data_IF_080794857765
#
_entry.id   IF_080794857765
#
_cell.length_a   1.000
_cell.length_b   1.000
_cell.length_c   1.000
_cell.angle_alpha   90.00
_cell.angle_beta   90.00
_cell.angle_gamma   90.00
#
_symmetry.space_group_name_H-M   'P 1'
#
loop_
_entity.id
_entity.type
_entity.pdbx_description
1 polymer ?
#
# COMPACT_ATOMS: atom_id res chain seq x y z
N UNK A 1 -71.16 39.05 -42.89
CA UNK A 1 -70.04 39.53 -44.21
C UNK A 1 -68.82 38.22 -43.96
N UNK A 2 -68.51 38.35 -45.05
CA UNK A 2 -67.68 37.18 -45.58
C UNK A 2 -66.46 36.94 -45.88
N UNK A 3 -65.75 35.63 -45.69
CA UNK A 3 -64.59 35.14 -46.66
C UNK A 3 -63.34 35.62 -46.46
N UNK A 4 -61.83 35.06 -46.32
CA UNK A 4 -61.66 34.49 -47.18
C UNK A 4 -60.08 33.56 -46.60
N UNK A 5 -60.16 32.07 -46.67
CA UNK A 5 -59.71 30.60 -47.67
C UNK A 5 -58.12 30.98 -48.19
N UNK A 6 -57.75 29.66 -47.49
CA UNK A 6 -57.01 29.16 -48.31
C UNK A 6 -55.87 28.46 -47.68
N UNK A 7 -55.72 26.91 -48.21
CA UNK A 7 -54.61 25.77 -47.38
C UNK A 7 -53.70 25.57 -48.63
N UNK A 8 -52.35 25.66 -48.45
CA UNK A 8 -51.47 24.68 -49.14
C UNK A 8 -50.14 24.10 -48.68
N UNK A 9 -50.41 22.98 -48.55
CA UNK A 9 -48.77 21.95 -48.21
C UNK A 9 -47.90 22.51 -49.17
N UNK A 10 -46.59 22.62 -48.88
CA UNK A 10 -45.54 22.38 -49.54
C UNK A 10 -44.85 21.77 -49.01
N UNK A 11 -44.15 20.28 -49.36
CA UNK A 11 -43.24 19.95 -48.54
C UNK A 11 -42.28 19.94 -48.78
N UNK A 12 -40.70 20.22 -47.83
CA UNK A 12 -39.76 20.90 -48.08
C UNK A 12 -38.50 19.71 -47.12
N UNK A 13 -38.17 19.21 -48.11
CA UNK A 13 -37.13 18.36 -47.73
C UNK A 13 -35.83 18.86 -46.97
N UNK A 14 -35.88 18.90 -45.53
CA UNK A 14 -34.85 19.29 -45.00
C UNK A 14 -33.28 18.37 -45.16
N UNK A 15 -32.40 18.98 -45.58
CA UNK A 15 -31.19 18.25 -45.60
C UNK A 15 -30.55 19.43 -44.78
N UNK A 16 -30.76 19.33 -43.59
CA UNK A 16 -29.75 20.20 -42.49
C UNK A 16 -28.63 19.46 -42.46
N UNK A 17 -27.20 20.15 -43.18
CA UNK A 17 -26.23 20.34 -42.98
C UNK A 17 -25.94 20.65 -42.06
N UNK A 18 -24.97 20.13 -40.42
CA UNK A 18 -24.67 20.65 -39.28
C UNK A 18 -23.41 20.82 -39.85
N UNK A 19 -23.14 22.41 -39.72
CA UNK A 19 -21.87 22.35 -39.78
C UNK A 19 -20.97 21.85 -38.59
N UNK A 20 -19.81 20.50 -38.94
CA UNK A 20 -18.65 20.24 -38.20
C UNK A 20 -17.58 20.89 -38.31
N UNK A 21 -17.53 21.94 -36.93
CA UNK A 21 -16.58 22.58 -36.27
C UNK A 21 -15.70 21.53 -35.88
N UNK A 22 -14.55 21.86 -36.71
CA UNK A 22 -13.25 20.97 -36.52
C UNK A 22 -12.85 21.56 -35.23
N UNK A 23 -12.84 20.97 -34.12
CA UNK A 23 -11.95 21.42 -33.04
C UNK A 23 -10.65 20.22 -32.94
N UNK A 24 -9.88 20.84 -32.79
CA UNK A 24 -8.44 19.69 -32.80
C UNK A 24 -8.32 19.44 -31.76
N UNK A 25 -7.60 17.81 -32.05
CA UNK A 25 -6.85 17.16 -30.45
C UNK A 25 -6.62 17.77 -29.62
N UNK A 26 -7.20 17.59 -27.98
CA UNK A 26 -6.75 17.74 -27.01
C UNK A 26 -7.61 16.50 -26.39
N UNK A 27 -7.23 15.88 -25.42
CA UNK A 27 -7.42 14.67 -24.90
C UNK A 27 -8.48 15.26 -23.81
N UNK A 28 -9.57 14.95 -23.02
CA UNK A 28 -9.92 15.73 -21.52
C UNK A 28 -10.71 14.15 -21.05
N UNK A 29 -10.29 13.08 -20.87
CA UNK A 29 -10.58 12.08 -20.06
C UNK A 29 -9.66 12.06 -19.22
N UNK A 30 -8.92 12.43 -18.65
CA UNK A 30 -8.36 12.53 -17.32
C UNK A 30 -9.14 13.43 -16.21
N UNK A 31 -9.09 14.65 -16.53
CA UNK A 31 -10.00 15.37 -15.87
C UNK A 31 -11.25 14.62 -15.12
N UNK A 32 -12.30 13.81 -16.08
CA UNK A 32 -13.44 13.29 -15.52
C UNK A 32 -13.41 12.29 -14.99
N UNK A 33 -11.75 11.42 -14.92
CA UNK A 33 -12.13 10.35 -14.16
C UNK A 33 -10.72 10.50 -13.05
N UNK A 34 -10.23 11.44 -12.42
CA UNK A 34 -9.66 12.45 -11.31
C UNK A 34 -11.42 12.71 -10.61
N UNK A 35 -11.99 13.14 -11.38
CA UNK A 35 -13.60 13.80 -10.49
C UNK A 35 -14.18 13.11 -10.12
N UNK A 36 -14.26 11.52 -10.38
CA UNK A 36 -15.22 10.24 -10.33
C UNK A 36 -13.99 10.07 -9.14
N UNK A 37 -12.73 9.53 -9.03
CA UNK A 37 -11.93 8.84 -8.40
C UNK A 37 -12.13 9.90 -7.01
N UNK A 38 -12.64 11.08 -7.20
CA UNK A 38 -12.36 12.22 -5.70
C UNK A 38 -13.86 12.25 -5.23
N UNK A 39 -14.80 11.50 -5.96
CA UNK A 39 -15.88 11.54 -5.17
C UNK A 39 -16.11 9.94 -4.80
N UNK A 40 -15.57 9.31 -5.14
CA UNK A 40 -15.87 7.62 -4.54
C UNK A 40 -14.70 7.08 -3.35
N UNK A 41 -13.66 7.89 -3.11
CA UNK A 41 -12.79 7.76 -1.98
C UNK A 41 -13.72 8.00 -0.48
N UNK A 42 -14.57 9.30 -0.25
CA UNK A 42 -14.90 9.45 0.80
C UNK A 42 -16.37 8.37 0.90
N UNK A 43 -16.88 7.57 0.07
CA UNK A 43 -17.90 6.98 0.45
C UNK A 43 -17.38 5.27 0.69
N UNK A 44 -16.04 5.41 -0.04
CA UNK A 44 -15.33 3.82 0.15
C UNK A 44 -14.45 3.84 1.52
N UNK A 45 -14.01 5.05 1.81
CA UNK A 45 -13.62 5.01 3.30
C UNK A 45 -14.39 5.02 4.35
N UNK A 46 -15.55 5.58 4.11
CA UNK A 46 -17.01 5.72 5.28
C UNK A 46 -17.21 4.15 5.41
N UNK A 47 -17.61 3.93 4.40
CA UNK A 47 -17.73 1.94 4.06
C UNK A 47 -17.10 1.50 4.91
N UNK A 48 -15.40 1.67 4.57
CA UNK A 48 -14.67 1.07 5.69
C UNK A 48 -14.49 1.11 6.91
N UNK A 49 -14.75 2.48 7.53
CA UNK A 49 -14.93 2.61 8.82
C UNK A 49 -16.40 2.08 9.48
N UNK A 50 -17.26 1.88 8.82
CA UNK A 50 -18.33 1.21 9.32
C UNK A 50 -18.11 0.03 9.20
N UNK A 51 -16.95 -0.94 8.75
CA UNK A 51 -17.38 -2.49 8.36
C UNK A 51 -17.80 -2.61 7.34
N UNK A 52 -18.82 -2.53 6.43
CA UNK A 52 -18.89 -2.54 5.42
C UNK A 52 -18.06 -2.95 4.42
N UNK A 53 -17.81 -4.46 4.22
CA UNK A 53 -16.99 -4.97 3.46
C UNK A 53 -17.34 -5.10 2.06
N UNK A 54 -18.20 -5.34 1.66
CA UNK A 54 -19.16 -5.78 0.13
C UNK A 54 -19.03 -4.22 -0.46
N UNK A 55 -19.57 -2.84 0.10
CA UNK A 55 -19.94 -1.66 -0.66
C UNK A 55 -18.30 -1.41 -0.64
N UNK A 56 -17.51 -1.39 0.82
CA UNK A 56 -15.71 -1.10 0.07
C UNK A 56 -14.70 -1.87 -0.62
N UNK A 57 -15.48 -3.43 -0.89
CA UNK A 57 -15.07 -4.36 -1.88
C UNK A 57 -15.27 -3.67 -3.64
N UNK A 58 -16.57 -3.26 -3.50
CA UNK A 58 -17.45 -2.72 -4.62
C UNK A 58 -17.05 -1.56 -5.14
N UNK A 59 -16.70 -0.39 -4.31
CA UNK A 59 -16.27 1.08 -4.32
C UNK A 59 -14.44 0.34 -4.90
N UNK A 60 -13.64 0.07 -4.12
CA UNK A 60 -11.93 -0.66 -4.61
C UNK A 60 -12.80 -1.09 -6.30
N UNK A 61 -13.03 -2.02 -6.39
CA UNK A 61 -13.13 -2.71 -7.88
C UNK A 61 -13.34 -1.37 -8.80
N UNK A 62 -14.23 -0.43 -8.43
CA UNK A 62 -14.93 0.49 -9.22
C UNK A 62 -13.56 1.42 -9.35
N UNK A 63 -12.84 1.57 -8.81
CA UNK A 63 -11.92 2.69 -8.51
C UNK A 63 -10.96 2.18 -9.35
N UNK A 64 -10.34 1.04 -8.91
CA UNK A 64 -9.05 0.09 -9.99
C UNK A 64 -9.52 -0.09 -11.53
N UNK A 65 -10.81 -0.20 -11.64
CA UNK A 65 -10.93 -0.25 -13.04
C UNK A 65 -11.00 1.46 -13.99
N UNK A 66 -10.73 1.94 -12.86
CA UNK A 66 -10.17 3.79 -13.72
C UNK A 66 -9.12 4.31 -13.77
N UNK A 67 -8.14 3.56 -12.56
CA UNK A 67 -6.37 3.75 -12.48
C UNK A 67 -5.81 2.41 -12.86
N UNK A 68 -5.22 3.43 -14.11
CA UNK A 68 -4.30 2.63 -14.86
C UNK A 68 -2.99 3.25 -14.38
N UNK A 69 -1.62 1.82 -14.17
CA UNK A 69 -0.54 2.23 -14.39
C UNK A 69 0.17 3.33 -15.54
N UNK A 70 1.24 3.98 -14.40
CA UNK A 70 1.39 5.55 -15.62
C UNK A 70 2.11 4.77 -16.89
N UNK A 71 1.51 5.04 -18.17
CA UNK A 71 1.99 5.33 -19.05
C UNK A 71 3.36 5.36 -19.51
N UNK A 72 4.16 6.37 -18.98
CA UNK A 72 5.52 6.73 -19.46
C UNK A 72 5.93 6.96 -18.03
N UNK A 73 7.48 6.37 -18.07
CA UNK A 73 8.48 6.61 -16.80
C UNK A 73 8.59 8.68 -16.32
N UNK A 74 7.60 9.14 -16.52
CA UNK A 74 7.40 10.97 -16.10
C UNK A 74 7.27 10.70 -14.22
N UNK A 75 7.58 11.51 -13.85
CA UNK A 75 7.72 11.56 -12.11
C UNK A 75 6.42 11.59 -11.83
N UNK A 76 4.97 12.89 -12.43
CA UNK A 76 3.70 12.57 -11.79
C UNK A 76 3.14 12.50 -13.05
N UNK A 77 1.86 12.11 -12.96
CA UNK A 77 1.01 12.06 -13.87
C UNK A 77 -0.12 12.28 -13.08
N UNK A 78 -1.58 13.01 -13.85
CA UNK A 78 -2.74 13.16 -13.18
C UNK A 78 -3.19 12.36 -12.05
N UNK A 79 -2.52 11.06 -11.97
CA UNK A 79 -3.34 10.20 -11.28
C UNK A 79 -2.27 9.33 -10.65
N UNK A 80 -1.17 10.06 -10.17
CA UNK A 80 -0.14 9.08 -9.09
C UNK A 80 -0.57 9.81 -7.33
N UNK A 81 -1.37 10.74 -7.35
CA UNK A 81 -1.55 10.66 -6.23
C UNK A 81 -2.90 9.79 -5.31
N UNK A 82 -3.58 9.79 -6.42
CA UNK A 82 -4.93 8.60 -6.83
C UNK A 82 -4.69 7.46 -6.58
N UNK A 83 -3.88 6.78 -7.75
CA UNK A 83 -2.66 5.68 -7.28
C UNK A 83 -2.65 5.39 -5.61
N UNK A 84 -1.85 6.02 -5.26
CA UNK A 84 -0.99 5.97 -3.74
C UNK A 84 -2.55 6.25 -2.80
N UNK A 85 -3.07 6.71 -3.14
CA UNK A 85 -4.16 7.09 -1.93
C UNK A 85 -5.25 5.70 -2.33
N UNK A 86 -5.71 5.42 -3.07
CA UNK A 86 -6.76 4.32 -3.15
C UNK A 86 -5.77 2.93 -3.38
N UNK A 87 -4.72 2.66 -3.39
CA UNK A 87 -4.02 1.48 -2.75
C UNK A 87 -3.43 1.73 -1.63
N UNK A 88 -3.34 2.53 -0.41
CA UNK A 88 -3.21 2.46 0.76
C UNK A 88 -4.66 1.98 1.42
N UNK A 89 -5.58 2.39 1.01
CA UNK A 89 -7.07 1.92 1.19
C UNK A 89 -6.95 0.56 0.89
N UNK A 90 -6.84 -0.10 -0.50
CA UNK A 90 -6.50 -1.58 -0.31
C UNK A 90 -6.37 -2.21 0.26
N UNK A 91 -4.67 -1.86 0.31
CA UNK A 91 -4.02 -2.83 0.94
C UNK A 91 -4.15 -3.12 2.76
N UNK A 92 -4.57 -1.75 3.68
CA UNK A 92 -5.24 -1.53 4.40
C UNK A 92 -6.56 -2.06 4.88
N UNK A 93 -7.78 -2.01 4.18
CA UNK A 93 -8.75 -2.87 3.87
C UNK A 93 -8.15 -4.46 4.08
N UNK A 94 -7.74 -5.03 3.26
CA UNK A 94 -7.31 -6.40 2.53
C UNK A 94 -6.66 -6.99 3.77
N UNK A 95 -6.26 -6.33 4.45
CA UNK A 95 -4.76 -6.60 5.35
C UNK A 95 -6.12 -7.09 6.64
N UNK A 96 -7.02 -5.58 6.85
CA UNK A 96 -7.75 -5.72 8.30
C UNK A 96 -8.53 -6.81 8.02
N UNK A 97 -9.56 -7.00 7.06
CA UNK A 97 -10.78 -8.32 6.35
C UNK A 97 -9.95 -9.48 6.77
N UNK A 98 -8.26 -9.88 6.45
CA UNK A 98 -7.94 -10.93 6.75
C UNK A 98 -7.49 -11.18 8.34
N UNK A 99 -6.90 -10.06 8.88
CA UNK A 99 -6.75 -10.08 10.26
C UNK A 99 -7.76 -10.43 11.10
N UNK A 100 -9.03 -9.86 10.63
CA UNK A 100 -10.00 -9.98 11.54
C UNK A 100 -11.64 -9.70 10.76
N UNK A 101 -11.45 -11.49 9.78
CA UNK A 101 -12.44 -11.99 9.10
C UNK A 101 -14.24 -11.14 9.74
N UNK A 102 -14.90 -11.06 8.90
CA UNK A 102 -16.50 -10.81 9.60
C UNK A 102 -16.64 -11.87 10.08
N UNK A 103 -17.28 -11.97 11.59
CA UNK A 103 -18.04 -13.40 12.03
C UNK A 103 -19.10 -13.95 11.68
N UNK A 104 -19.41 -13.99 10.25
CA UNK A 104 -20.09 -14.04 9.35
C UNK A 104 -20.61 -15.90 9.26
N UNK A 105 -22.18 -16.07 9.81
CA UNK A 105 -22.07 -17.54 9.14
C UNK A 105 -22.33 -18.08 8.01
N UNK A 106 -22.47 -17.29 7.32
CA UNK A 106 -22.23 -17.07 5.80
C UNK A 106 -21.10 -17.20 4.72
N UNK A 107 -20.24 -18.24 4.74
CA UNK A 107 -19.10 -18.03 4.57
C UNK A 107 -19.14 -17.29 2.83
N UNK A 108 -20.31 -17.48 2.34
CA UNK A 108 -20.82 -16.22 0.87
C UNK A 108 -20.76 -15.24 0.56
N UNK A 109 -21.15 -14.35 1.80
CA UNK A 109 -21.04 -13.45 2.41
C UNK A 109 -20.02 -12.40 2.02
N UNK A 110 -18.99 -13.33 1.71
CA UNK A 110 -17.79 -12.03 1.44
C UNK A 110 -17.13 -12.43 0.01
N UNK A 111 -16.39 -11.04 -0.59
CA UNK A 111 -16.21 -11.00 -2.08
C UNK A 111 -15.71 -12.51 -2.56
N UNK A 112 -15.74 -13.10 -3.45
CA UNK A 112 -14.93 -14.03 -4.18
C UNK A 112 -13.29 -13.67 -3.68
N UNK A 113 -12.83 -12.80 -4.10
CA UNK A 113 -11.67 -12.10 -4.15
C UNK A 113 -10.74 -12.35 -2.70
N UNK A 114 -11.68 -11.72 -1.54
CA UNK A 114 -11.56 -11.67 -0.48
C UNK A 114 -11.13 -12.93 0.60
N UNK A 115 -12.06 -14.01 -0.14
CA UNK A 115 -12.40 -15.57 0.05
C UNK A 115 -10.83 -15.96 -0.37
N UNK A 116 -10.62 -15.76 -1.21
CA UNK A 116 -8.84 -16.06 -2.09
C UNK A 116 -8.31 -15.95 -0.94
N UNK A 117 -8.12 -14.82 -0.73
CA UNK A 117 -7.38 -13.70 -0.02
C UNK A 117 -7.05 -14.77 1.19
N UNK A 118 -8.23 -15.34 1.68
CA UNK A 118 -8.24 -15.98 3.59
C UNK A 118 -7.63 -17.25 3.19
N UNK A 119 -7.21 -17.77 1.74
CA UNK A 119 -6.84 -18.68 1.96
C UNK A 119 -5.29 -18.77 1.54
N UNK A 120 -4.65 -17.77 1.50
CA UNK A 120 -3.46 -17.49 1.11
C UNK A 120 -2.56 -17.85 2.99
N UNK A 121 -1.17 -17.93 2.81
CA UNK A 121 -0.84 -17.28 4.29
C UNK A 121 -0.10 -16.16 4.48
N UNK A 122 -0.07 -15.82 5.74
CA UNK A 122 0.35 -14.15 5.91
C UNK A 122 1.55 -13.49 4.87
N UNK A 123 2.50 -14.22 4.67
CA UNK A 123 2.98 -14.46 3.54
C UNK A 123 2.90 -14.23 2.24
N UNK A 124 2.25 -14.97 1.73
CA UNK A 124 1.74 -14.98 0.31
C UNK A 124 0.86 -13.92 -0.15
N UNK A 125 0.16 -13.50 0.70
CA UNK A 125 -0.62 -12.77 0.56
C UNK A 125 -0.03 -11.12 0.69
N UNK A 126 0.88 -10.97 1.96
CA UNK A 126 1.51 -9.58 1.59
C UNK A 126 3.06 -9.61 0.44
N UNK A 127 2.93 -10.81 0.07
CA UNK A 127 4.06 -10.78 -1.46
C UNK A 127 3.14 -10.62 -2.46
N UNK A 128 1.37 -11.13 -2.43
CA UNK A 128 0.92 -10.75 -3.69
C UNK A 128 0.17 -8.97 -3.47
N UNK A 129 0.24 -8.25 -2.16
CA UNK A 129 0.51 -7.12 -2.36
C UNK A 129 1.40 -6.27 -2.90
N UNK A 130 2.38 -6.99 -2.44
CA UNK A 130 3.93 -6.03 -3.13
C UNK A 130 3.78 -6.45 -4.67
N UNK A 131 3.45 -7.28 -5.26
CA UNK A 131 3.81 -7.30 -6.73
C UNK A 131 2.53 -6.94 -7.22
N UNK A 132 1.53 -6.62 -6.85
CA UNK A 132 -0.02 -6.02 -7.57
C UNK A 132 0.46 -4.21 -7.05
N UNK A 133 1.32 -4.00 -6.08
CA UNK A 133 1.75 -2.33 -5.67
C UNK A 133 2.94 -2.18 -7.32
N UNK A 134 3.79 -3.20 -7.27
CA UNK A 134 4.76 -3.17 -9.11
C UNK A 134 4.11 -2.73 -9.67
N UNK A 135 3.39 -3.90 -10.29
CA UNK A 135 2.50 -3.56 -11.51
C UNK A 135 1.76 -2.26 -11.33
N UNK A 136 1.28 -2.07 -10.59
CA UNK A 136 0.16 -0.63 -10.83
C UNK A 136 1.24 0.95 -10.69
N UNK A 137 2.56 0.93 -10.20
CA UNK A 137 3.46 1.96 -10.16
C UNK A 137 4.13 2.04 -11.16
N UNK A 138 4.79 0.50 -11.96
CA UNK A 138 5.75 0.59 -12.91
C UNK A 138 5.26 0.88 -14.39
N UNK A 139 5.77 1.80 -15.28
CA UNK A 139 5.54 2.25 -16.27
C UNK A 139 4.98 1.29 -17.20
N UNK A 140 4.15 1.41 -18.04
CA UNK A 140 3.41 0.18 -18.85
C UNK A 140 4.40 0.04 -20.12
N UNK A 141 5.58 1.00 -20.03
CA UNK A 141 6.55 0.36 -21.29
C UNK A 141 7.03 -0.48 -21.26
N UNK A 142 7.26 -1.69 -22.46
CA UNK A 142 7.98 -2.30 -23.12
C UNK A 142 9.16 -2.77 -22.42
N UNK A 143 10.13 -1.28 -21.96
CA UNK A 143 11.22 -1.79 -21.74
C UNK A 143 11.02 -1.92 -19.87
N UNK A 144 10.22 -1.80 -19.11
CA UNK A 144 10.08 -1.71 -17.63
C UNK A 144 9.09 -3.02 -17.47
N UNK A 145 10.02 -3.87 -16.54
CA UNK A 145 9.40 -5.19 -15.28
C UNK A 145 9.29 -4.15 -14.42
N UNK A 146 8.02 -4.72 -13.38
CA UNK A 146 7.70 -4.51 -12.19
C UNK A 146 8.65 -4.40 -11.12
N UNK A 147 8.96 -3.34 -10.62
CA UNK A 147 10.45 -3.00 -10.33
C UNK A 147 9.84 -1.89 -8.65
N UNK A 148 10.62 -1.95 -7.63
CA UNK A 148 10.85 -1.16 -6.68
C UNK A 148 11.10 -0.10 -6.75
N UNK A 149 11.96 0.20 -7.80
CA UNK A 149 12.38 1.44 -8.64
C UNK A 149 11.43 2.73 -8.18
N UNK A 150 10.24 1.99 -8.87
CA UNK A 150 8.79 3.01 -8.92
C UNK A 150 8.01 2.99 -8.06
N UNK A 151 7.93 2.23 -6.78
CA UNK A 151 7.18 2.19 -5.81
C UNK A 151 7.66 2.84 -4.79
N UNK A 152 6.42 3.80 -4.65
CA UNK A 152 6.54 5.32 -3.51
C UNK A 152 6.29 4.56 -2.34
N UNK A 153 7.54 5.05 -1.85
CA UNK A 153 8.02 5.08 0.03
C UNK A 153 6.35 5.03 0.78
N UNK A 154 5.12 5.52 0.21
CA UNK A 154 4.24 5.40 1.61
C UNK A 154 3.38 4.21 1.02
N UNK A 155 3.69 4.00 0.15
CA UNK A 155 3.08 2.23 -0.68
C UNK A 155 3.67 1.41 0.42
N UNK A 156 5.50 1.57 0.35
CA UNK A 156 6.33 0.80 0.96
C UNK A 156 5.92 1.03 2.39
N UNK A 157 5.93 1.88 3.56
CA UNK A 157 5.49 1.32 4.37
C UNK A 157 4.23 0.83 4.63
N UNK A 158 3.36 1.38 4.22
CA UNK A 158 1.74 0.54 4.52
C UNK A 158 2.25 -1.33 4.47
N UNK A 159 2.94 -1.95 3.22
CA UNK A 159 3.34 -3.11 3.05
C UNK A 159 3.95 -3.52 4.18
N UNK A 160 4.87 -2.79 4.93
CA UNK A 160 5.56 -3.24 5.83
C UNK A 160 5.13 -3.29 6.91
N UNK A 161 3.76 -2.27 7.58
CA UNK A 161 3.16 -2.31 8.35
C UNK A 161 1.71 -3.38 7.97
N UNK A 162 1.74 -3.84 6.91
CA UNK A 162 0.63 -4.99 6.55
C UNK A 162 1.75 -6.30 7.29
N UNK A 163 2.80 -6.07 6.38
CA UNK A 163 3.87 -7.66 7.30
C UNK A 163 3.89 -7.77 8.73
N UNK A 164 3.90 -6.58 9.52
CA UNK A 164 4.05 -6.39 10.86
C UNK A 164 2.57 -6.73 11.32
N UNK A 165 1.51 -6.21 11.34
CA UNK A 165 0.39 -6.26 12.06
C UNK A 165 0.48 -7.90 11.18
N UNK A 166 0.00 -8.67 10.16
CA UNK A 166 0.00 -10.28 9.96
C UNK A 166 1.31 -11.12 10.82
N UNK A 167 2.25 -10.68 11.65
CA UNK A 167 3.11 -11.29 11.56
C UNK A 167 4.10 -12.12 10.92
N UNK A 168 4.27 -11.60 10.21
CA UNK A 168 5.17 -11.83 9.01
C UNK A 168 6.18 -10.40 8.50
N UNK A 169 6.99 -9.96 9.19
CA UNK A 169 7.88 -9.14 9.54
C UNK A 169 9.48 -9.52 8.42
N UNK A 170 9.50 -11.21 8.07
CA UNK A 170 10.66 -11.17 7.09
C UNK A 170 10.28 -10.95 5.82
N UNK A 171 9.20 -10.97 5.33
CA UNK A 171 8.51 -10.38 3.84
C UNK A 171 8.71 -9.14 3.90
N UNK A 172 8.29 -8.23 5.10
CA UNK A 172 8.48 -6.80 5.32
C UNK A 172 9.83 -6.37 4.87
N UNK A 173 10.76 -6.99 5.58
CA UNK A 173 12.25 -6.44 5.54
C UNK A 173 12.49 -7.10 4.16
N UNK A 174 12.36 -8.09 3.55
CA UNK A 174 12.96 -8.32 1.88
C UNK A 174 12.58 -7.54 1.44
N UNK A 175 11.33 -6.87 1.32
CA UNK A 175 10.28 -5.73 0.58
C UNK A 175 10.61 -4.45 0.59
N UNK A 176 11.45 -4.76 1.66
CA UNK A 176 12.36 -2.75 2.16
C UNK A 176 13.59 -2.72 1.50
N UNK A 177 14.24 -4.15 2.02
CA UNK A 177 15.90 -3.77 1.27
C UNK A 177 16.03 -4.00 -0.37
N UNK A 178 14.69 -4.94 -1.27
CA UNK A 178 14.84 -4.37 -2.18
C UNK A 178 14.91 -3.20 -3.04
N UNK A 179 13.62 -2.26 -2.40
CA UNK A 179 13.80 -0.86 -2.72
C UNK A 179 15.16 0.00 -1.72
N UNK A 180 15.52 -0.04 -0.80
CA UNK A 180 16.84 0.93 -0.69
C UNK A 180 18.07 -0.01 -1.69
N UNK A 181 17.54 -0.86 -2.27
CA UNK A 181 18.90 -1.53 -2.92
C UNK A 181 18.64 -0.30 -4.44
N UNK A 182 17.52 -0.07 -4.91
CA UNK A 182 17.29 0.35 -5.67
C UNK A 182 17.05 1.97 -5.50
N UNK A 183 17.15 2.91 -4.54
CA UNK A 183 17.17 3.93 -4.46
C UNK A 183 18.53 4.90 -5.12
N UNK A 184 17.99 5.80 -5.76
CA UNK A 184 18.91 6.93 -7.17
C UNK A 184 18.73 6.04 -8.73
N UNK A 185 17.90 4.88 -8.62
CA UNK A 185 17.73 4.13 -10.16
C UNK A 185 16.38 4.77 -10.45
N UNK A 186 15.57 5.21 -9.78
CA UNK A 186 14.13 5.60 -10.20
C UNK A 186 13.81 7.34 -10.74
N UNK A 187 13.47 7.56 -11.58
CA UNK A 187 12.88 9.29 -11.66
C UNK A 187 11.85 9.94 -10.77
N UNK A 188 11.68 8.66 -10.40
CA UNK A 188 10.51 9.31 -9.15
C UNK A 188 10.93 10.10 -7.87
N UNK A 189 10.71 11.38 -7.84
CA UNK A 189 11.66 12.24 -7.07
C UNK A 189 10.64 11.75 -5.49
N UNK A 190 12.17 10.72 -4.50
CA UNK A 190 11.97 10.28 -3.31
C UNK A 190 11.49 11.67 -2.12
N UNK A 191 10.39 11.96 -1.96
CA UNK A 191 10.24 12.89 -0.81
C UNK A 191 11.09 12.70 0.23
N UNK A 192 12.31 13.57 0.84
CA UNK A 192 13.24 13.04 1.90
C UNK A 192 12.21 12.73 2.89
N UNK A 193 11.15 13.17 3.26
CA UNK A 193 10.43 12.51 4.50
C UNK A 193 9.54 11.27 4.34
N UNK A 194 9.18 10.65 2.98
CA UNK A 194 9.27 9.51 2.75
C UNK A 194 10.19 8.65 2.73
N UNK A 195 11.63 8.66 2.48
CA UNK A 195 12.68 8.04 3.03
C UNK A 195 13.11 7.62 4.70
N UNK A 196 12.47 9.06 5.29
CA UNK A 196 13.08 8.63 6.37
C UNK A 196 11.87 7.90 7.43
N UNK A 197 10.31 7.89 6.69
CA UNK A 197 9.53 6.85 7.52
C UNK A 197 9.72 5.79 7.00
N UNK A 198 10.43 5.44 5.57
CA UNK A 198 10.79 4.03 5.46
C UNK A 198 11.71 3.33 6.85
N UNK A 199 12.85 4.54 6.43
CA UNK A 199 13.90 3.51 7.21
C UNK A 199 13.55 4.05 9.31
N UNK A 200 12.74 4.84 9.52
CA UNK A 200 12.23 4.67 10.77
C UNK A 200 11.27 3.47 10.68
N UNK A 201 10.72 2.80 9.91
CA UNK A 201 9.63 1.44 9.99
C UNK A 201 10.85 0.63 10.08
N UNK A 202 11.63 0.45 8.99
CA UNK A 202 12.87 -0.40 9.06
C UNK A 202 13.56 -0.84 10.40
N UNK A 203 14.42 0.69 10.93
CA UNK A 203 15.10 0.10 11.90
C UNK A 203 14.40 0.00 13.18
N UNK A 204 13.21 0.74 13.25
CA UNK A 204 12.59 0.92 14.45
C UNK A 204 11.16 0.00 14.80
N UNK A 205 10.72 -0.86 13.71
CA UNK A 205 9.51 -2.14 13.59
C UNK A 205 10.18 -2.69 13.46
N UNK A 206 10.73 -3.58 11.65
CA UNK A 206 10.89 -4.35 11.25
C UNK A 206 12.26 -5.06 12.01
N UNK A 207 13.07 -4.72 11.79
CA UNK A 207 14.70 -5.39 12.45
C UNK A 207 14.10 -5.86 13.87
N UNK A 208 13.72 -4.81 14.93
CA UNK A 208 13.28 -5.34 16.04
C UNK A 208 12.73 -6.94 16.55
N UNK A 209 11.08 -6.59 15.31
CA UNK A 209 10.26 -7.74 15.50
C UNK A 209 10.92 -9.40 15.07
N UNK A 210 12.05 -8.68 14.11
CA UNK A 210 13.00 -9.93 14.41
C UNK A 210 14.41 -10.70 14.34
N UNK A 211 14.10 -9.76 15.69
CA UNK A 211 15.34 -9.53 16.96
C UNK A 211 16.60 -9.11 16.67
N UNK A 212 16.59 -8.62 15.16
CA UNK A 212 18.02 -8.01 14.37
C UNK A 212 18.75 -6.98 15.14
N UNK A 213 18.34 -6.59 16.15
CA UNK A 213 19.01 -5.46 16.83
C UNK A 213 20.38 -4.80 16.20
N UNK A 214 21.69 -6.02 15.97
CA UNK A 214 22.42 -5.21 15.96
C UNK A 214 23.06 -5.00 14.77
N UNK A 215 22.07 -5.55 13.71
CA UNK A 215 22.22 -5.18 12.20
C UNK A 215 21.42 -3.76 11.70
N UNK A 216 20.42 -3.54 13.16
CA UNK A 216 19.86 -2.07 12.83
C UNK A 216 20.90 -1.18 13.15
N UNK A 217 21.61 -1.20 14.58
CA UNK A 217 22.89 -0.50 14.69
C UNK A 217 23.84 -0.28 13.70
N UNK A 218 24.18 -1.68 13.19
CA UNK A 218 25.50 -1.59 12.16
C UNK A 218 24.60 -0.50 10.74
N UNK A 219 23.55 -0.51 10.38
CA UNK A 219 23.13 -0.41 9.43
C UNK A 219 22.95 1.61 9.84
N UNK A 220 22.44 2.17 11.01
CA UNK A 220 22.25 3.22 11.80
C UNK A 220 23.75 3.97 11.70
N UNK A 221 24.79 3.20 11.95
CA UNK A 221 25.93 3.93 11.50
C UNK A 221 27.13 4.41 10.58
N UNK A 222 26.22 3.82 9.29
CA UNK A 222 26.58 4.16 7.92
C UNK A 222 25.33 5.05 7.81
N UNK A 223 24.04 5.28 8.00
CA UNK A 223 22.73 5.99 7.18
C UNK A 223 23.16 7.55 8.27
N UNK A 224 22.83 8.18 7.62
CA UNK A 224 22.99 9.83 7.88
C UNK A 224 21.67 10.76 7.29
N UNK A 225 20.73 9.71 7.03
CA UNK A 225 19.64 10.50 6.47
C UNK A 225 18.38 10.67 7.42
N UNK A 226 18.54 9.50 8.56
CA UNK A 226 17.75 9.58 9.42
C UNK A 226 17.84 10.65 10.67
N UNK A 227 16.78 11.57 11.08
CA UNK A 227 16.60 12.38 11.90
C UNK A 227 17.70 11.62 13.20
N UNK A 228 18.50 12.84 14.41
CA UNK A 228 19.19 11.93 15.18
C UNK A 228 18.42 11.30 16.66
N UNK A 229 17.16 11.81 16.88
CA UNK A 229 16.27 11.65 17.64
C UNK A 229 15.81 10.26 17.23
N UNK A 230 15.03 9.94 16.40
CA UNK A 230 14.67 8.71 15.87
C UNK A 230 15.85 7.72 15.86
N UNK A 231 17.44 7.87 15.64
CA UNK A 231 18.68 7.05 15.60
C UNK A 231 19.03 6.81 17.39
N UNK A 232 18.97 8.21 18.05
CA UNK A 232 18.62 7.76 19.74
C UNK A 232 17.72 6.93 20.48
N UNK A 233 16.70 6.99 19.66
CA UNK A 233 15.61 5.75 20.11
C UNK A 233 15.99 4.53 20.04
N UNK A 234 16.30 4.05 19.14
CA UNK A 234 17.08 2.88 17.73
C UNK A 234 18.39 2.30 19.10
N UNK A 235 19.00 3.08 19.56
CA UNK A 235 20.06 3.04 19.95
C UNK A 235 20.04 2.77 21.58
N UNK A 236 18.97 3.68 22.15
CA UNK A 236 18.23 3.18 23.55
C UNK A 236 17.50 2.00 23.56
N UNK A 237 16.48 1.63 22.44
CA UNK A 237 16.59 0.20 22.55
C UNK A 237 16.97 -0.78 22.61
N UNK A 238 17.95 -0.67 21.62
CA UNK A 238 19.16 -1.58 21.22
C UNK A 238 19.95 -1.69 22.96
N UNK A 239 20.28 -1.02 23.43
CA UNK A 239 21.05 -1.22 24.88
C UNK A 239 20.28 -1.66 25.83
N UNK A 240 18.99 -1.27 25.74
CA UNK A 240 18.04 -2.14 26.79
C UNK A 240 17.58 -3.77 26.32
N UNK A 241 17.86 -3.71 24.91
CA UNK A 241 17.11 -5.46 24.92
C UNK A 241 18.93 -6.40 24.80
N UNK A 242 20.28 -5.53 24.78
CA UNK A 242 21.35 -6.33 24.90
C UNK A 242 21.36 -6.35 27.04
N UNK A 243 21.01 -5.28 27.25
CA UNK A 243 20.93 -5.96 29.11
C UNK A 243 20.20 -6.72 29.39
N UNK A 244 19.03 -6.52 29.08
CA UNK A 244 18.00 -8.04 29.17
C UNK A 244 18.34 -9.26 28.67
N UNK A 245 18.97 -9.27 27.61
CA UNK A 245 19.53 -10.62 27.21
C UNK A 245 20.82 -11.16 28.06
N UNK A 246 22.03 -9.85 28.85
CA UNK A 246 23.05 -10.17 29.60
C UNK A 246 22.24 -10.73 30.74
N UNK A 247 21.12 -10.08 31.39
CA UNK A 247 20.38 -10.47 32.55
C UNK A 247 20.01 -11.86 32.82
N UNK A 248 19.26 -12.27 31.25
CA UNK A 248 18.45 -13.85 30.90
C UNK A 248 20.04 -14.80 30.93
N UNK A 249 20.72 -14.63 30.72
CA UNK A 249 22.26 -15.42 30.45
C UNK A 249 22.46 -15.42 32.08
N UNK A 250 22.78 -14.39 32.84
CA UNK A 250 23.24 -14.63 34.07
C UNK A 250 22.18 -15.43 35.20
N UNK A 251 21.02 -15.71 34.90
CA UNK A 251 20.43 -16.02 35.51
C UNK A 251 19.96 -18.10 35.43
N UNK A 252 20.30 -17.97 34.08
CA UNK A 252 20.41 -19.85 33.53
C UNK A 252 22.13 -20.27 33.73
N UNK A 253 22.81 -19.76 34.55
CA UNK A 253 24.00 -20.15 34.84
C UNK A 253 24.10 -20.35 36.38
N UNK A 254 23.06 -20.96 37.03
CA UNK A 254 22.84 -21.33 37.92
C UNK A 254 23.23 -22.82 38.38
N UNK A 255 24.62 -23.46 39.14
CA UNK A 255 24.93 -24.81 38.87
C UNK A 255 23.68 -25.55 39.32
N UNK A 256 23.54 -26.72 39.21
CA UNK A 256 22.76 -27.43 39.82
C UNK A 256 22.92 -28.15 41.15
N UNK A 257 22.14 -27.33 41.95
CA UNK A 257 22.43 -27.90 43.41
C UNK A 257 22.99 -29.29 43.50
N UNK A 258 23.94 -29.57 43.94
CA UNK A 258 24.48 -31.02 44.46
C UNK A 258 23.76 -31.49 46.07
N UNK A 259 22.84 -32.36 45.89
CA UNK A 259 22.20 -32.63 47.29
C UNK A 259 23.17 -32.89 47.96
N UNK A 260 22.97 -32.15 49.54
CA UNK A 260 23.85 -32.33 50.63
C UNK A 260 23.48 -34.02 51.68
N UNK A 261 24.36 -34.82 51.09
CA UNK A 261 23.96 -36.40 51.96
C UNK A 261 23.72 -35.89 53.62
N UNK A 262 22.82 -36.39 54.07
CA UNK A 262 22.38 -36.51 55.40
C UNK A 262 24.07 -37.11 56.45
N UNK A 263 24.95 -36.54 57.02
CA UNK A 263 25.50 -37.27 58.40
C UNK A 263 24.66 -37.71 59.31
N UNK A 264 25.21 -39.14 59.20
CA UNK A 264 24.34 -40.19 60.23
C UNK A 264 25.02 -40.66 61.76
N UNK A 265 25.04 -40.12 62.87
CA UNK A 265 25.61 -40.94 64.16
C UNK A 265 25.37 -42.17 64.01
#
# INVERSE_FOLDING_TARGET
MPTATATTHTVATTSSTIPLKTAASVSPSSSSTAATLRSLYPRAAKAFLHRDIVLTHSLLSSAFALISPPSLAAPEDSLSAHRRKWEVLRITFETTTYSSPPPSEDPEALPSSLRANQMLSPQSLVAAFHERSLQLFTPTSPLHKPSSTFLPARILVTLGLASLKLGCPDIGRGITEDWLARRGQGTIADDHDGYTKVLDLYCLQILPRLEEWDYAGDFLQYERELPQQSRDVCLFHHSLSTHALALSCSLSSRPPYLPLSPVRP
#
